data_IF_458921519361
#
_entry.id   IF_458921519361
#
_cell.length_a   1.000
_cell.length_b   1.000
_cell.length_c   1.000
_cell.angle_alpha   90.00
_cell.angle_beta   90.00
_cell.angle_gamma   90.00
#
_symmetry.space_group_name_H-M   'P 1'
#
loop_
_entity.id
_entity.type
_entity.pdbx_description
1 polymer ?
#
# COMPACT_ATOMS: atom_id res chain seq x y z
N UNK A 1 14.74 -43.10 -78.51
CA UNK A 1 15.55 -41.59 -78.12
C UNK A 1 14.90 -41.24 -76.86
N UNK A 2 15.62 -41.67 -75.44
CA UNK A 2 15.16 -41.22 -73.94
C UNK A 2 15.60 -39.88 -73.99
N UNK A 3 14.89 -39.18 -73.37
CA UNK A 3 14.67 -38.11 -72.24
C UNK A 3 13.96 -38.55 -71.28
N UNK A 4 14.65 -38.62 -69.85
CA UNK A 4 14.19 -38.63 -68.84
C UNK A 4 13.78 -37.45 -68.30
N UNK A 5 13.20 -36.65 -67.72
CA UNK A 5 12.47 -35.50 -66.47
C UNK A 5 12.70 -35.58 -65.47
N UNK A 6 13.57 -35.67 -64.56
CA UNK A 6 13.58 -35.53 -63.29
C UNK A 6 12.61 -34.02 -62.51
N UNK A 7 11.38 -34.93 -62.10
CA UNK A 7 10.45 -33.76 -61.19
C UNK A 7 11.36 -33.80 -59.87
N UNK A 8 11.87 -32.66 -59.61
CA UNK A 8 12.26 -32.45 -57.98
C UNK A 8 10.92 -31.92 -56.84
N UNK A 9 10.50 -32.61 -56.25
CA UNK A 9 9.45 -32.48 -55.30
C UNK A 9 9.94 -30.79 -54.21
N UNK A 10 9.64 -29.64 -54.06
CA UNK A 10 10.06 -29.19 -53.39
C UNK A 10 9.27 -29.05 -52.15
N UNK A 11 9.48 -29.79 -50.61
CA UNK A 11 8.96 -30.13 -49.62
C UNK A 11 9.06 -28.86 -48.98
N UNK A 12 8.10 -27.97 -48.80
CA UNK A 12 7.91 -26.59 -47.92
C UNK A 12 7.53 -27.35 -46.55
N UNK A 13 9.01 -27.01 -45.49
CA UNK A 13 8.43 -27.50 -44.36
C UNK A 13 8.20 -26.24 -43.24
N UNK A 14 6.80 -26.41 -43.16
CA UNK A 14 5.92 -25.33 -42.30
C UNK A 14 6.82 -25.47 -41.31
N UNK A 15 7.42 -24.56 -40.07
CA UNK A 15 8.23 -24.89 -39.54
C UNK A 15 6.90 -23.92 -38.49
N UNK A 16 6.22 -24.30 -37.76
CA UNK A 16 5.17 -23.84 -36.30
C UNK A 16 6.46 -23.74 -35.15
N UNK A 17 6.93 -22.39 -35.24
CA UNK A 17 7.38 -21.94 -33.92
C UNK A 17 6.01 -21.65 -32.94
N UNK A 18 5.92 -22.83 -32.13
CA UNK A 18 5.31 -22.87 -31.05
C UNK A 18 5.93 -21.65 -29.69
N UNK A 19 4.76 -20.74 -30.25
CA UNK A 19 5.14 -20.15 -29.08
C UNK A 19 4.69 -20.11 -27.67
N UNK A 20 5.99 -20.23 -27.05
CA UNK A 20 5.89 -21.20 -25.27
C UNK A 20 4.51 -20.19 -24.82
N UNK A 21 3.19 -20.64 -24.78
CA UNK A 21 2.51 -20.63 -23.60
C UNK A 21 3.08 -20.41 -22.22
N UNK A 22 3.60 -19.20 -22.02
CA UNK A 22 4.13 -18.40 -20.27
C UNK A 22 2.78 -18.86 -19.44
N UNK A 23 2.52 -20.41 -19.28
CA UNK A 23 1.99 -20.59 -18.26
C UNK A 23 2.33 -19.64 -17.13
N UNK A 24 1.39 -19.31 -16.45
CA UNK A 24 1.95 -18.53 -15.08
C UNK A 24 1.94 -19.56 -14.07
N UNK A 25 3.40 -19.76 -14.17
CA UNK A 25 4.21 -21.19 -13.34
C UNK A 25 3.85 -19.89 -11.35
N UNK A 26 2.98 -20.27 -10.63
CA UNK A 26 2.75 -19.86 -9.30
C UNK A 26 4.48 -20.10 -8.90
N UNK A 27 4.93 -19.27 -8.24
CA UNK A 27 6.15 -18.88 -7.88
C UNK A 27 5.84 -20.01 -6.67
N UNK A 28 7.04 -20.79 -6.63
CA UNK A 28 6.60 -21.71 -4.85
C UNK A 28 7.00 -20.63 -3.91
N UNK A 29 6.16 -21.62 -3.05
CA UNK A 29 6.48 -21.10 -1.47
C UNK A 29 7.77 -21.39 -1.30
N UNK A 30 8.08 -19.87 -0.10
CA UNK A 30 9.82 -20.29 0.34
C UNK A 30 10.00 -21.68 1.02
N UNK A 31 10.42 -22.28 1.17
CA UNK A 31 10.09 -23.45 1.99
C UNK A 31 11.21 -23.34 3.25
N UNK A 32 11.97 -22.77 3.74
CA UNK A 32 12.81 -21.67 4.80
C UNK A 32 11.97 -21.36 6.00
N UNK A 33 11.47 -22.12 6.95
CA UNK A 33 10.40 -21.61 8.30
C UNK A 33 11.06 -20.44 8.84
N UNK A 34 9.83 -19.46 9.10
CA UNK A 34 9.63 -18.33 10.04
C UNK A 34 10.33 -18.74 11.59
N UNK A 35 11.38 -18.08 11.65
CA UNK A 35 11.47 -18.33 13.06
C UNK A 35 11.63 -16.87 13.29
N UNK A 36 10.88 -16.62 14.97
CA UNK A 36 10.50 -15.46 15.07
C UNK A 36 11.39 -15.46 16.62
N UNK A 37 11.66 -14.25 17.00
CA UNK A 37 12.33 -13.85 18.39
C UNK A 37 10.68 -13.46 19.56
N UNK A 38 10.03 -12.87 18.97
CA UNK A 38 8.72 -12.59 19.37
C UNK A 38 7.65 -12.02 18.88
N UNK A 39 6.46 -12.01 18.75
CA UNK A 39 5.21 -11.62 18.42
C UNK A 39 4.16 -10.78 19.19
N UNK A 40 3.33 -10.71 18.68
CA UNK A 40 2.27 -9.68 19.81
C UNK A 40 1.71 -8.49 18.89
N UNK A 41 0.71 -7.53 19.79
CA UNK A 41 0.78 -6.53 19.06
C UNK A 41 -0.17 -5.41 20.19
N UNK A 42 -0.08 -4.48 19.91
CA UNK A 42 0.21 -3.53 20.42
C UNK A 42 -0.79 -2.43 20.11
N UNK A 43 -1.99 -1.60 21.02
CA UNK A 43 -2.62 0.02 20.39
C UNK A 43 -1.59 0.78 20.24
N UNK A 44 -1.68 2.16 19.38
CA UNK A 44 -0.55 2.67 20.02
C UNK A 44 -1.96 4.40 19.19
N UNK A 45 -1.09 5.69 20.02
CA UNK A 45 -1.60 6.85 19.25
C UNK A 45 -2.91 6.92 20.14
N UNK A 46 -4.16 7.74 19.74
CA UNK A 46 -5.75 7.97 19.88
C UNK A 46 -5.72 9.34 21.20
N UNK A 47 -6.86 9.33 21.48
CA UNK A 47 -7.30 9.82 22.01
C UNK A 47 -8.40 9.35 23.62
N UNK A 48 -8.35 10.52 24.77
CA UNK A 48 -8.91 9.97 26.22
C UNK A 48 -10.04 11.39 26.12
N UNK A 49 -11.22 11.05 25.81
CA UNK A 49 -12.01 12.27 25.93
C UNK A 49 -12.68 12.06 27.62
N UNK A 50 -12.88 12.93 28.36
CA UNK A 50 -13.13 13.30 29.40
C UNK A 50 -14.55 13.79 29.25
N UNK A 51 -15.53 13.48 30.02
CA UNK A 51 -16.72 13.79 30.49
C UNK A 51 -16.87 14.57 31.40
N UNK A 52 -18.11 15.89 31.55
CA UNK A 52 -18.30 16.32 32.61
C UNK A 52 -18.44 15.63 34.16
N UNK A 53 -19.01 15.00 33.74
CA UNK A 53 -18.82 13.50 34.85
C UNK A 53 -17.80 13.35 35.21
N UNK A 54 -16.97 13.54 34.51
CA UNK A 54 -15.41 12.43 35.24
C UNK A 54 -15.49 11.22 34.24
N UNK A 55 -16.25 10.35 33.41
CA UNK A 55 -16.16 9.28 32.80
C UNK A 55 -15.08 9.55 31.20
N UNK A 56 -14.75 8.61 31.30
CA UNK A 56 -13.24 8.59 30.62
C UNK A 56 -13.43 7.70 29.16
N UNK A 57 -13.38 8.26 27.69
CA UNK A 57 -13.44 7.38 26.36
C UNK A 57 -12.05 6.98 26.14
N UNK A 58 -11.41 5.79 25.07
CA UNK A 58 -10.41 5.72 24.69
C UNK A 58 -11.10 5.87 23.18
N UNK A 59 -10.66 6.47 22.63
CA UNK A 59 -11.10 5.78 20.45
C UNK A 59 -9.20 6.56 20.39
N UNK A 60 -9.76 6.42 18.62
CA UNK A 60 -8.91 7.13 17.71
C UNK A 60 -7.19 7.13 17.60
N UNK A 61 -7.31 5.40 18.41
CA UNK A 61 -5.62 4.96 18.33
C UNK A 61 -5.83 3.84 16.93
N UNK A 62 -4.53 3.54 16.87
CA UNK A 62 -4.26 2.64 15.68
C UNK A 62 -3.90 1.36 16.40
N UNK A 63 -4.01 0.08 15.90
CA UNK A 63 -3.94 -1.30 16.13
C UNK A 63 -2.64 -1.22 15.42
N UNK A 64 -1.48 -2.36 15.78
CA UNK A 64 -0.58 -3.03 15.13
C UNK A 64 -0.53 -4.42 15.69
N UNK A 65 0.22 -6.07 14.76
CA UNK A 65 0.70 -6.86 14.97
C UNK A 65 1.94 -6.85 14.64
N UNK A 66 2.85 -7.35 14.81
CA UNK A 66 4.05 -7.69 14.74
C UNK A 66 4.61 -8.48 15.08
N UNK A 67 5.85 -9.32 13.79
CA UNK A 67 6.64 -10.18 13.94
C UNK A 67 7.88 -10.06 14.02
N UNK A 68 8.61 -10.03 14.96
CA UNK A 68 10.03 -9.92 14.84
C UNK A 68 10.63 -11.10 14.57
N UNK A 69 11.49 -11.42 13.82
CA UNK A 69 12.26 -12.35 13.05
C UNK A 69 14.01 -12.73 14.71
N UNK A 70 14.03 -13.64 14.36
CA UNK A 70 15.49 -13.98 15.55
C UNK A 70 16.50 -12.99 15.18
N UNK A 71 16.81 -13.15 13.97
CA UNK A 71 17.85 -12.21 12.87
C UNK A 71 17.54 -11.13 12.47
N UNK A 72 16.60 -10.34 13.18
CA UNK A 72 16.24 -9.27 12.83
C UNK A 72 16.91 -8.23 11.77
N UNK A 73 16.76 -7.57 10.81
CA UNK A 73 17.74 -6.75 10.57
C UNK A 73 17.19 -5.47 11.28
N UNK A 74 18.09 -4.29 10.88
CA UNK A 74 17.69 -2.74 11.99
C UNK A 74 16.21 -2.13 11.93
N UNK A 75 15.97 -2.09 10.54
CA UNK A 75 14.67 -1.61 10.31
C UNK A 75 13.54 -2.36 9.98
N UNK A 76 12.10 -1.84 11.16
CA UNK A 76 10.97 -2.52 11.06
C UNK A 76 10.83 -1.95 9.52
N UNK A 77 9.49 -2.72 8.90
CA UNK A 77 8.42 -2.82 7.72
C UNK A 77 7.27 -2.49 8.50
N UNK A 78 6.99 -1.34 8.76
CA UNK A 78 5.37 -0.70 9.28
C UNK A 78 4.64 -0.86 7.80
N UNK A 79 3.39 -1.56 7.31
CA UNK A 79 2.43 -1.46 6.77
C UNK A 79 1.25 -1.31 6.73
N UNK A 80 0.80 -0.32 5.99
CA UNK A 80 -0.55 0.50 6.45
C UNK A 80 -1.07 0.29 4.89
N UNK A 81 -2.73 -0.01 5.30
CA UNK A 81 -3.39 -0.86 4.10
C UNK A 81 -4.25 0.69 3.75
N UNK A 82 -5.07 0.51 2.32
CA UNK A 82 -5.50 1.41 1.78
C UNK A 82 -6.98 1.71 2.61
N UNK A 83 -7.69 2.32 1.83
CA UNK A 83 -9.64 2.55 2.24
C UNK A 83 -9.87 1.67 1.80
N UNK A 84 -11.13 1.15 2.97
CA UNK A 84 -11.73 0.25 2.68
C UNK A 84 -11.39 -1.43 3.31
N UNK A 85 -10.34 -1.10 3.75
CA UNK A 85 -9.37 -2.43 3.55
C UNK A 85 -8.91 -2.11 5.75
N UNK A 86 -8.29 -2.88 5.79
CA UNK A 86 -7.35 -3.29 7.05
C UNK A 86 -6.25 -4.25 7.01
N UNK A 87 -5.04 -4.19 8.23
CA UNK A 87 -4.33 -4.89 7.72
C UNK A 87 -3.96 -6.17 7.29
N UNK A 88 -4.99 -7.15 7.49
CA UNK A 88 -6.00 -8.33 6.83
C UNK A 88 -5.11 -8.63 5.28
N UNK A 89 -4.96 -7.27 4.28
CA UNK A 89 -4.76 -7.32 3.23
C UNK A 89 -3.37 -7.76 2.76
N UNK A 90 -2.47 -7.82 3.91
CA UNK A 90 -1.00 -8.35 4.26
C UNK A 90 -0.79 -9.48 4.74
N UNK A 91 -1.69 -10.05 5.44
CA UNK A 91 -1.83 -11.18 6.19
C UNK A 91 -1.42 -12.50 5.09
N UNK A 92 -2.43 -12.52 4.16
CA UNK A 92 -2.43 -13.63 3.21
C UNK A 92 -3.21 -12.52 1.71
N UNK A 93 -2.98 -14.00 0.30
CA UNK A 93 -3.42 -13.29 -0.66
C UNK A 93 -4.84 -13.93 -0.90
N UNK A 94 -5.51 -13.25 -2.19
CA UNK A 94 -7.33 -13.48 -1.88
C UNK A 94 -6.94 -15.30 -2.51
N UNK A 95 -5.71 -15.85 -2.51
CA UNK A 95 -6.26 -17.76 -3.12
C UNK A 95 -5.50 -18.13 -2.08
N UNK A 96 -5.16 -17.33 -0.71
CA UNK A 96 -4.86 -18.48 0.27
C UNK A 96 -3.40 -18.36 0.41
N UNK A 97 -2.23 -17.71 -0.38
CA UNK A 97 -0.93 -17.70 -0.67
C UNK A 97 -0.93 -16.97 0.55
N UNK A 98 0.84 -16.71 0.70
CA UNK A 98 1.69 -15.84 2.03
C UNK A 98 1.82 -14.71 1.38
N UNK A 99 0.86 -13.77 2.56
CA UNK A 99 1.32 -12.42 2.50
C UNK A 99 2.69 -11.84 2.77
N UNK A 100 2.76 -10.78 2.82
CA UNK A 100 3.92 -10.01 3.13
C UNK A 100 4.32 -10.46 5.22
N UNK A 101 3.05 -10.65 5.35
CA UNK A 101 3.40 -10.95 6.87
C UNK A 101 3.94 -12.20 6.99
N UNK A 102 3.92 -13.09 6.19
CA UNK A 102 4.99 -14.36 5.97
C UNK A 102 6.05 -14.18 4.98
N UNK A 103 6.14 -13.61 4.22
CA UNK A 103 7.74 -13.49 3.12
C UNK A 103 8.17 -12.88 3.58
N UNK A 104 7.94 -11.32 4.71
CA UNK A 104 9.44 -10.72 4.70
C UNK A 104 9.85 -11.10 5.97
N UNK A 105 8.89 -11.34 7.10
CA UNK A 105 9.50 -12.28 8.81
C UNK A 105 11.04 -13.72 8.57
N UNK A 106 10.15 -14.16 6.57
CA UNK A 106 10.79 -15.14 6.48
C UNK A 106 12.58 -14.77 5.91
N UNK A 107 12.76 -13.43 5.68
CA UNK A 107 13.57 -12.74 4.95
C UNK A 107 14.64 -11.95 5.98
N UNK A 108 13.96 -12.06 7.37
CA UNK A 108 14.42 -11.54 8.39
C UNK A 108 13.98 -10.10 8.77
N UNK A 109 12.71 -9.41 7.81
CA UNK A 109 12.63 -7.89 8.20
C UNK A 109 11.53 -8.23 9.26
N UNK A 110 11.84 -7.32 10.26
CA UNK A 110 10.80 -7.37 11.53
C UNK A 110 9.80 -6.36 10.74
N UNK A 111 8.21 -6.55 10.99
CA UNK A 111 7.01 -6.37 10.20
C UNK A 111 6.26 -5.87 11.71
N UNK A 112 5.83 -4.58 11.20
CA UNK A 112 4.15 -4.62 11.91
C UNK A 112 3.14 -4.19 10.76
N UNK A 113 1.86 -4.93 11.35
CA UNK A 113 0.84 -4.38 9.87
C UNK A 113 -0.32 -4.01 11.00
N UNK A 114 -0.56 -2.95 10.52
CA UNK A 114 -1.65 -1.92 11.36
C UNK A 114 -3.04 -2.11 10.76
N UNK A 115 -3.81 -1.63 11.52
CA UNK A 115 -5.46 -1.03 11.17
C UNK A 115 -5.11 0.45 12.01
N UNK A 116 -5.11 0.81 10.90
CA UNK A 116 -5.42 2.39 11.59
C UNK A 116 -6.91 3.12 12.14
N UNK A 117 -6.48 4.03 13.02
CA UNK A 117 -7.94 4.54 13.69
C UNK A 117 -9.16 4.40 13.17
N UNK A 118 -10.01 3.39 13.24
CA UNK A 118 -11.55 3.58 12.94
C UNK A 118 -11.38 1.92 11.93
N UNK A 119 -10.50 1.55 11.93
CA UNK A 119 -10.30 0.15 10.89
C UNK A 119 -10.07 -0.98 11.63
N UNK A 120 -10.88 -1.82 11.26
CA UNK A 120 -10.40 -3.42 11.73
C UNK A 120 -10.13 -3.60 13.21
N UNK A 121 -9.08 -4.03 13.70
CA UNK A 121 -9.06 -3.84 15.32
C UNK A 121 -8.87 -2.63 16.04
N UNK A 122 -8.29 -1.75 15.28
CA UNK A 122 -8.47 -0.35 15.95
C UNK A 122 -9.76 0.11 16.66
N UNK A 123 -10.63 -0.44 16.27
CA UNK A 123 -12.22 -0.16 17.31
C UNK A 123 -12.42 1.53 16.81
N UNK A 124 -13.48 2.31 17.14
CA UNK A 124 -14.00 3.67 16.65
C UNK A 124 -13.35 4.89 17.40
N UNK A 125 -14.34 5.61 17.44
CA UNK A 125 -13.14 6.87 17.75
C UNK A 125 -14.46 7.10 18.99
N UNK A 126 -13.64 7.73 19.87
CA UNK A 126 -13.96 8.37 21.72
C UNK A 126 -14.81 9.89 21.23
N UNK A 127 -15.30 10.57 20.16
CA UNK A 127 -16.08 11.79 19.98
C UNK A 127 -17.54 11.05 19.50
N UNK A 128 -18.02 11.74 20.48
CA UNK A 128 -19.87 11.71 20.00
C UNK A 128 -20.15 12.27 19.31
N UNK A 129 -19.84 13.80 18.59
CA UNK A 129 -19.72 13.70 17.31
C UNK A 129 -19.58 13.01 15.99
N UNK A 130 -18.26 12.07 15.83
CA UNK A 130 -17.99 11.15 15.07
C UNK A 130 -18.25 10.08 15.07
N UNK A 131 -19.04 9.55 16.10
CA UNK A 131 -20.18 8.47 16.51
C UNK A 131 -21.15 8.80 16.26
N UNK A 132 -21.77 9.84 16.44
CA UNK A 132 -23.12 9.95 15.69
C UNK A 132 -23.30 10.08 14.24
N UNK A 133 -22.04 10.19 13.20
CA UNK A 133 -21.90 10.30 12.38
C UNK A 133 -21.36 8.85 11.82
N UNK A 134 -20.93 8.09 12.42
CA UNK A 134 -20.36 6.74 12.20
C UNK A 134 -20.82 5.69 11.46
N UNK A 135 -21.31 5.93 10.33
CA UNK A 135 -22.16 5.19 9.55
C UNK A 135 -20.97 4.07 8.56
N UNK A 136 -21.09 2.93 8.74
CA UNK A 136 -20.34 1.94 8.09
C UNK A 136 -20.09 2.66 6.52
N UNK A 137 -18.65 2.33 5.74
CA UNK A 137 -18.86 2.93 4.59
C UNK A 137 -18.86 1.35 3.34
N UNK A 138 -19.82 1.24 2.67
CA UNK A 138 -19.77 -0.04 1.98
C UNK A 138 -19.68 0.47 0.27
N UNK A 139 -18.40 -0.35 0.45
CA UNK A 139 -17.92 -0.50 -0.71
C UNK A 139 -19.06 -1.76 -2.11
N UNK A 140 -19.38 -0.89 -3.27
CA UNK A 140 -20.09 -2.31 -4.10
C UNK A 140 -18.82 -2.74 -4.63
N UNK A 141 -19.29 -4.24 -5.01
CA UNK A 141 -18.43 -5.38 -5.79
C UNK A 141 -17.61 -4.57 -6.92
N UNK A 142 -18.35 -4.11 -7.57
CA UNK A 142 -18.16 -3.23 -9.04
C UNK A 142 -17.05 -1.84 -8.59
N UNK A 143 -17.59 -0.95 -8.09
CA UNK A 143 -16.41 0.08 -7.18
C UNK A 143 -15.06 -0.68 -7.03
N UNK A 144 -15.16 -1.78 -6.36
CA UNK A 144 -13.84 -2.23 -6.16
C UNK A 144 -13.12 -2.72 -7.06
N UNK A 145 -13.83 -3.61 -8.21
CA UNK A 145 -13.56 -4.43 -9.18
C UNK A 145 -12.83 -3.26 -10.12
N UNK A 146 -13.10 -2.57 -10.41
CA UNK A 146 -12.59 -1.13 -11.43
C UNK A 146 -11.73 -0.60 -10.72
N UNK A 147 -11.56 -0.24 -9.22
CA UNK A 147 -10.34 0.33 -8.57
C UNK A 147 -9.32 -0.25 -8.59
N UNK A 148 -9.44 -1.33 -8.39
CA UNK A 148 -8.17 -2.64 -8.34
C UNK A 148 -8.03 -3.02 -9.88
N UNK A 149 -8.38 -2.76 -10.54
CA UNK A 149 -8.12 -3.07 -12.10
C UNK A 149 -8.19 -4.95 -12.21
N UNK A 150 -8.76 -5.16 -11.51
CA UNK A 150 -8.82 -6.62 -11.96
C UNK A 150 -9.30 -7.15 -13.47
N UNK A 151 -10.46 -5.93 -13.66
CA UNK A 151 -10.73 -6.17 -15.45
C UNK A 151 -12.03 -4.51 -15.27
N UNK A 152 -13.14 -4.94 -15.71
CA UNK A 152 -14.31 -3.92 -16.25
C UNK A 152 -15.56 -4.72 -15.59
N UNK A 153 -16.05 -3.72 -15.14
CA UNK A 153 -17.43 -4.25 -13.95
C UNK A 153 -18.62 -3.89 -15.63
N UNK A 154 -18.72 -4.47 -16.48
CA UNK A 154 -19.82 -4.02 -17.12
C UNK A 154 -21.47 -4.24 -17.38
N UNK A 155 -21.39 -5.08 -16.59
CA UNK A 155 -22.87 -5.49 -15.82
C UNK A 155 -22.88 -5.90 -14.43
N UNK A 156 -24.00 -5.88 -13.99
CA UNK A 156 -23.46 -6.46 -12.67
C UNK A 156 -23.53 -7.76 -12.38
N UNK A 157 -23.99 -8.69 -13.37
CA UNK A 157 -23.51 -9.91 -13.50
C UNK A 157 -22.45 -10.60 -14.30
N UNK A 158 -21.82 -9.83 -14.70
CA UNK A 158 -20.16 -10.34 -15.62
C UNK A 158 -19.33 -9.28 -15.44
N UNK A 159 -18.70 -9.36 -14.45
CA UNK A 159 -17.35 -8.68 -14.60
C UNK A 159 -16.02 -9.34 -15.63
N UNK A 160 -15.51 -8.63 -16.23
CA UNK A 160 -14.35 -9.32 -17.12
C UNK A 160 -12.73 -8.96 -16.68
N UNK A 161 -12.10 -9.92 -16.56
CA UNK A 161 -10.88 -10.26 -16.02
C UNK A 161 -10.03 -9.50 -17.38
N UNK A 162 -8.80 -8.25 -16.87
CA UNK A 162 -8.00 -8.33 -18.46
C UNK A 162 -7.55 -9.26 -18.75
N UNK A 163 -6.85 -9.33 -20.14
CA UNK A 163 -6.42 -10.44 -20.64
C UNK A 163 -5.28 -10.97 -19.68
N UNK A 164 -4.16 -9.86 -19.38
CA UNK A 164 -2.71 -10.33 -18.75
C UNK A 164 -2.96 -9.82 -17.35
N UNK A 165 -3.46 -10.98 -16.56
CA UNK A 165 -3.45 -10.09 -15.00
C UNK A 165 -2.76 -11.47 -13.89
N UNK A 166 -1.93 -10.90 -12.71
CA UNK A 166 -1.65 -11.80 -12.02
C UNK A 166 -2.54 -11.99 -10.85
N UNK A 167 -3.79 -11.29 -10.72
CA UNK A 167 -5.57 -11.71 -9.94
C UNK A 167 -4.82 -12.85 -9.90
N UNK A 168 -5.10 -13.84 -8.39
CA UNK A 168 -5.71 -15.25 -9.24
C UNK A 168 -7.60 -15.57 -9.26
N UNK A 169 -7.77 -16.05 -10.90
CA UNK A 169 -8.99 -15.76 -10.97
C UNK A 169 -9.98 -17.02 -10.94
N UNK A 170 -9.59 -17.52 -9.38
CA UNK A 170 -10.38 -18.20 -8.98
C UNK A 170 -11.73 -17.59 -8.38
N UNK A 171 -12.90 -18.30 -8.38
CA UNK A 171 -13.84 -18.04 -7.44
C UNK A 171 -13.48 -17.83 -6.16
N UNK A 172 -13.22 -18.73 -5.57
CA UNK A 172 -12.79 -18.43 -4.68
C UNK A 172 -11.95 -17.40 -3.99
N UNK A 173 -10.90 -16.90 -4.65
CA UNK A 173 -9.76 -16.50 -4.58
C UNK A 173 -10.70 -14.46 -4.80
N UNK A 174 -11.67 -14.44 -5.80
CA UNK A 174 -12.86 -13.45 -5.82
C UNK A 174 -13.44 -12.98 -4.35
N UNK A 175 -14.16 -13.83 -3.94
CA UNK A 175 -15.51 -14.21 -2.62
C UNK A 175 -13.80 -13.71 -1.65
N UNK A 176 -13.02 -14.39 -1.67
CA UNK A 176 -12.26 -13.39 -0.71
C UNK A 176 -11.78 -12.05 -0.61
N UNK A 177 -11.50 -12.05 -2.24
CA UNK A 177 -10.85 -10.37 -1.87
C UNK A 177 -12.15 -9.55 -1.98
N UNK A 178 -13.39 -9.33 -2.11
CA UNK A 178 -14.37 -9.14 -1.82
C UNK A 178 -14.51 -8.77 -0.16
N UNK A 179 -14.68 -10.09 0.56
CA UNK A 179 -14.70 -9.85 1.87
C UNK A 179 -13.81 -8.91 2.41
N UNK A 180 -12.62 -8.89 2.48
CA UNK A 180 -11.37 -8.04 2.90
C UNK A 180 -11.93 -6.54 2.71
N UNK A 181 -12.73 -6.14 1.92
CA UNK A 181 -13.19 -4.87 1.32
C UNK A 181 -14.19 -4.49 2.44
N UNK A 182 -13.26 -4.10 4.00
CA UNK A 182 -13.98 -4.12 5.47
C UNK A 182 -15.14 -3.13 5.47
N UNK A 183 -16.07 -2.80 6.08
CA UNK A 183 -16.87 -1.92 6.15
C UNK A 183 -16.04 -0.58 6.74
N UNK A 184 -15.97 0.57 6.95
CA UNK A 184 -15.39 1.55 7.70
C UNK A 184 -15.94 1.91 8.76
N UNK A 185 -15.90 2.61 10.09
CA UNK A 185 -16.40 2.86 11.14
C UNK A 185 -16.39 4.66 11.38
N UNK A 186 -16.69 4.89 10.04
CA UNK A 186 -16.83 6.21 9.62
C UNK A 186 -16.25 6.79 8.49
N UNK A 187 -16.43 8.12 8.06
CA UNK A 187 -15.51 8.92 6.81
C UNK A 187 -14.31 8.80 6.65
N UNK A 188 -13.55 9.01 5.96
CA UNK A 188 -11.97 9.62 5.73
C UNK A 188 -11.82 10.93 5.01
N UNK A 189 -12.23 11.60 5.71
CA UNK A 189 -12.01 12.95 4.99
C UNK A 189 -10.88 13.45 4.26
N UNK A 190 -10.40 14.21 3.00
CA UNK A 190 -9.68 14.42 2.75
C UNK A 190 -8.82 15.66 2.84
N UNK A 191 -9.14 15.85 4.54
CA UNK A 191 -8.37 17.40 4.89
C UNK A 191 -7.30 17.37 5.41
N UNK A 192 -6.52 18.56 5.81
CA UNK A 192 -4.92 18.18 6.51
C UNK A 192 -5.32 18.18 7.59
N UNK A 193 -6.13 18.48 8.25
CA UNK A 193 -6.53 18.00 9.90
C UNK A 193 -6.56 16.32 9.93
N UNK A 194 -7.05 15.74 9.22
CA UNK A 194 -7.27 14.28 9.20
C UNK A 194 -5.99 13.53 8.87
N UNK A 195 -5.57 13.98 7.78
CA UNK A 195 -4.00 13.29 7.73
C UNK A 195 -2.92 13.83 8.44
N UNK A 196 -3.01 15.10 8.99
CA UNK A 196 -2.05 15.03 10.46
C UNK A 196 -2.44 14.40 11.79
N UNK A 197 -3.85 14.05 11.84
CA UNK A 197 -4.43 13.31 12.53
C UNK A 197 -3.34 11.61 12.65
N UNK A 198 -4.13 11.63 11.76
CA UNK A 198 -3.07 10.23 10.60
C UNK A 198 -1.63 10.04 11.29
N UNK A 199 -0.48 11.22 10.82
CA UNK A 199 0.21 11.10 10.83
C UNK A 199 0.89 11.27 12.68
N UNK A 200 0.14 11.92 13.45
CA UNK A 200 0.21 12.20 15.02
C UNK A 200 0.26 10.70 15.07
N UNK A 201 -0.78 9.79 14.93
CA UNK A 201 -0.78 8.56 15.32
C UNK A 201 0.00 7.39 14.83
N UNK A 202 0.61 7.63 14.22
CA UNK A 202 1.92 7.17 13.35
C UNK A 202 3.15 7.40 14.38
N UNK A 203 3.53 8.63 14.15
CA UNK A 203 4.46 9.56 15.29
C UNK A 203 4.49 8.52 16.57
N UNK A 204 3.08 8.39 17.37
CA UNK A 204 4.03 7.65 18.45
C UNK A 204 3.61 6.16 18.29
N UNK A 205 3.64 5.28 17.16
CA UNK A 205 4.12 4.14 16.71
C UNK A 205 5.16 3.76 16.53
N UNK A 206 6.13 5.14 15.94
CA UNK A 206 7.03 5.16 15.45
C UNK A 206 8.33 5.41 16.58
N UNK A 207 7.78 6.10 17.87
CA UNK A 207 8.17 6.29 19.33
C UNK A 207 8.32 4.68 19.87
N UNK A 208 7.45 4.35 19.66
CA UNK A 208 7.53 2.55 20.25
C UNK A 208 8.72 1.57 19.65
N UNK A 209 8.82 1.94 18.23
CA UNK A 209 9.32 1.15 17.27
C UNK A 209 10.58 1.20 16.98
N UNK A 210 11.20 2.31 17.25
CA UNK A 210 11.96 3.62 16.81
C UNK A 210 11.71 3.55 15.10
N UNK A 211 12.70 4.33 14.66
CA UNK A 211 12.94 4.40 12.94
C UNK A 211 12.70 3.28 11.97
N UNK A 212 11.87 3.24 11.08
CA UNK A 212 11.43 2.24 10.83
C UNK A 212 11.30 2.91 8.91
N UNK A 213 10.92 2.12 8.31
CA UNK A 213 10.42 2.22 6.59
C UNK A 213 8.68 2.20 6.71
N UNK A 214 7.76 2.84 5.71
CA UNK A 214 6.78 3.11 5.79
C UNK A 214 6.22 2.19 4.81
N UNK A 215 5.80 1.18 4.63
CA UNK A 215 5.13 0.52 3.54
C UNK A 215 3.34 1.42 3.23
N UNK A 216 3.00 1.83 2.36
CA UNK A 216 1.78 3.04 2.89
C UNK A 216 1.06 2.20 1.17
N UNK A 217 -0.33 2.34 0.71
CA UNK A 217 -0.89 1.21 0.04
C UNK A 217 -2.32 2.24 -0.26
N UNK A 218 -2.48 2.95 -1.62
CA UNK A 218 -4.04 4.03 -1.90
C UNK A 218 -3.42 4.94 -1.07
N UNK A 219 -4.83 4.93 -0.23
CA UNK A 219 -5.35 6.06 0.52
C UNK A 219 -3.94 6.55 1.54
N UNK A 220 -3.52 5.77 2.01
CA UNK A 220 -2.29 5.77 3.27
C UNK A 220 -1.47 6.30 2.95
N UNK A 221 -1.25 6.36 1.17
CA UNK A 221 -0.23 7.03 0.58
C UNK A 221 -0.09 8.52 1.21
N UNK A 222 -1.39 8.98 1.10
CA UNK A 222 -1.46 10.69 1.85
C UNK A 222 -0.62 10.47 3.21
N UNK A 223 -1.32 9.81 3.97
CA UNK A 223 -0.47 9.71 5.38
C UNK A 223 1.08 9.30 5.62
N UNK A 224 1.27 8.55 4.53
CA UNK A 224 2.38 8.33 4.79
C UNK A 224 3.63 9.47 4.25
N UNK A 225 2.89 10.56 3.53
CA UNK A 225 3.55 11.45 2.96
C UNK A 225 3.74 12.08 4.25
N UNK A 226 2.24 12.58 4.97
CA UNK A 226 2.05 13.35 6.06
C UNK A 226 3.00 13.05 7.21
N UNK A 227 2.97 11.67 7.38
CA UNK A 227 3.84 11.12 8.82
C UNK A 227 5.81 11.55 8.21
N UNK A 228 5.99 11.47 6.91
CA UNK A 228 7.04 11.57 6.67
C UNK A 228 7.59 12.79 6.71
N UNK A 229 6.59 13.80 6.50
CA UNK A 229 6.53 15.56 7.04
C UNK A 229 6.60 16.00 8.11
N UNK A 230 5.98 14.95 9.03
CA UNK A 230 5.78 15.50 10.43
C UNK A 230 6.68 14.79 11.26
N UNK A 231 7.51 13.50 11.11
CA UNK A 231 8.93 12.85 11.45
C UNK A 231 9.65 12.33 10.89
N UNK A 232 10.58 13.34 10.11
CA UNK A 232 11.77 13.09 9.07
C UNK A 232 12.81 12.60 10.15
N UNK A 233 12.76 11.61 11.09
CA UNK A 233 14.07 11.62 12.11
C UNK A 233 13.78 9.89 11.94
N UNK A 234 12.35 9.59 12.26
CA UNK A 234 11.90 8.20 12.37
C UNK A 234 11.61 7.74 11.37
N UNK A 235 11.57 8.16 10.06
CA UNK A 235 11.13 7.79 8.77
C UNK A 235 11.91 7.80 7.99
N UNK A 236 12.62 6.51 7.82
CA UNK A 236 13.73 5.77 6.84
C UNK A 236 13.51 5.80 5.53
N UNK A 237 12.39 5.35 5.11
CA UNK A 237 12.35 5.58 3.42
C UNK A 237 10.77 5.40 3.36
N UNK A 238 9.78 5.57 2.55
CA UNK A 238 8.67 5.49 1.85
C UNK A 238 8.39 4.76 0.79
N UNK A 239 7.89 3.39 0.91
CA UNK A 239 7.10 2.36 -0.10
C UNK A 239 5.84 3.01 -0.35
N UNK A 240 5.56 3.42 -1.14
CA UNK A 240 4.04 3.65 -1.84
C UNK A 240 3.49 2.79 -2.68
N UNK A 241 2.77 1.58 -2.63
CA UNK A 241 2.19 1.25 -3.70
C UNK A 241 0.84 1.64 -4.16
N UNK A 242 0.85 2.27 -5.21
CA UNK A 242 -0.34 3.19 -5.83
C UNK A 242 -0.88 4.01 -4.93
N UNK A 243 0.21 5.16 -4.28
CA UNK A 243 -0.66 6.28 -3.80
C UNK A 243 -1.79 7.24 -4.70
N UNK A 244 -3.02 7.22 -3.72
CA UNK A 244 -4.54 7.89 -4.59
C UNK A 244 -3.68 9.44 -4.32
N UNK A 245 -3.03 9.93 -4.05
CA UNK A 245 -2.68 11.28 -3.82
C UNK A 245 -1.37 11.79 -3.33
N UNK A 246 -0.94 13.11 -3.77
CA UNK A 246 0.65 13.66 -4.19
C UNK A 246 0.20 15.19 -3.08
N UNK A 247 1.55 15.00 -2.54
CA UNK A 247 1.57 16.37 -2.01
C UNK A 247 2.29 17.24 -2.84
N UNK A 248 2.46 18.25 -2.61
CA UNK A 248 3.05 19.31 -2.96
C UNK A 248 3.07 20.74 -2.46
N UNK A 249 4.36 21.65 -2.26
CA UNK A 249 4.94 22.49 -1.62
C UNK A 249 3.66 24.16 -2.08
N UNK A 250 3.39 24.33 -1.91
CA UNK A 250 2.68 26.30 -2.22
C UNK A 250 3.04 26.59 -2.67
N UNK A 251 4.47 27.01 -3.33
CA UNK A 251 5.33 27.91 -4.02
C UNK A 251 5.46 27.13 -4.96
N UNK A 252 5.42 26.27 -5.61
CA UNK A 252 5.75 24.97 -6.66
C UNK A 252 4.59 23.54 -6.61
N UNK A 253 3.68 24.47 -6.88
CA UNK A 253 2.07 24.12 -7.38
C UNK A 253 2.02 23.26 -8.42
N UNK A 254 1.60 22.51 -9.21
CA UNK A 254 1.50 22.10 -10.56
C UNK A 254 0.53 22.47 -11.04
N UNK A 255 0.81 23.36 -12.46
CA UNK A 255 0.11 24.29 -13.25
C UNK A 255 -1.13 23.72 -13.67
N UNK A 256 -1.48 22.30 -14.11
CA UNK A 256 -2.11 21.49 -14.63
C UNK A 256 -3.08 20.97 -14.16
N UNK A 257 -3.80 22.02 -13.07
CA UNK A 257 -4.89 21.70 -11.83
C UNK A 257 -6.27 20.57 -12.57
N UNK A 258 -6.34 21.02 -13.53
CA UNK A 258 -7.91 20.56 -14.40
C UNK A 258 -7.33 19.33 -15.21
N UNK A 259 -6.93 17.66 -15.01
CA UNK A 259 -6.64 16.78 -15.75
C UNK A 259 -7.41 16.03 -16.25
N UNK A 260 -8.98 16.24 -15.79
CA UNK A 260 -9.88 15.31 -16.48
C UNK A 260 -11.13 16.29 -16.61
N UNK A 261 -12.23 15.78 -17.82
CA UNK A 261 -13.12 16.47 -17.79
C UNK A 261 -14.32 16.80 -16.85
N UNK A 262 -14.30 15.86 -15.91
CA UNK A 262 -15.21 15.84 -14.98
C UNK A 262 -14.57 16.67 -13.59
N UNK A 263 -14.85 17.61 -13.28
CA UNK A 263 -15.11 18.13 -11.92
C UNK A 263 -15.00 17.64 -10.45
N UNK A 264 -15.80 16.51 -10.74
CA UNK A 264 -15.65 15.79 -9.22
C UNK A 264 -14.42 14.95 -9.79
N UNK A 265 -14.18 14.68 -10.23
CA UNK A 265 -12.41 13.95 -10.60
C UNK A 265 -11.67 14.85 -10.32
N UNK A 266 -11.33 15.99 -10.86
CA UNK A 266 -10.73 17.34 -10.51
C UNK A 266 -9.91 17.29 -9.08
N UNK A 267 -11.62 17.16 -8.36
CA UNK A 267 -11.86 17.62 -7.28
C UNK A 267 -11.48 16.70 -6.24
N UNK A 268 -11.11 15.53 -6.86
CA UNK A 268 -11.03 14.31 -5.38
C UNK A 268 -9.17 14.28 -6.12
N UNK A 269 -8.83 14.54 -7.18
CA UNK A 269 -7.34 14.22 -7.12
C UNK A 269 -6.55 15.71 -7.38
N UNK A 270 -7.28 16.19 -6.31
CA UNK A 270 -6.65 17.91 -6.50
C UNK A 270 -5.55 17.51 -5.65
N UNK A 271 -4.39 18.01 -6.15
CA UNK A 271 -3.10 17.85 -5.46
C UNK A 271 -3.29 18.54 -3.80
N UNK A 272 -2.55 18.05 -3.21
CA UNK A 272 -2.12 18.43 -2.06
C UNK A 272 -1.27 19.33 -1.41
N UNK A 273 -1.82 20.31 -0.90
CA UNK A 273 -1.24 21.90 -0.85
C UNK A 273 -0.27 21.64 0.78
N UNK A 274 1.15 21.88 0.92
CA UNK A 274 1.24 21.94 1.81
C UNK A 274 2.65 23.22 2.12
N UNK A 275 3.26 23.31 2.96
CA UNK A 275 4.07 24.28 2.91
C UNK A 275 5.48 24.16 2.65
N UNK A 276 6.29 24.60 2.16
CA UNK A 276 7.62 24.58 1.41
C UNK A 276 8.54 24.01 2.54
N UNK A 277 8.61 24.12 3.82
CA UNK A 277 9.35 23.68 4.88
C UNK A 277 8.56 22.03 5.19
N UNK A 278 7.14 22.22 5.27
CA UNK A 278 6.82 20.14 5.43
C UNK A 278 7.20 19.25 4.34
N UNK A 279 6.88 20.11 2.90
CA UNK A 279 7.74 19.39 1.59
C UNK A 279 9.08 19.12 1.99
N UNK A 280 9.96 19.99 2.17
CA UNK A 280 11.22 19.40 2.38
C UNK A 280 11.85 18.57 3.18
N UNK A 281 10.64 18.13 4.01
CA UNK A 281 11.31 17.01 4.75
C UNK A 281 11.18 15.79 4.14
N UNK A 282 10.71 15.91 2.91
CA UNK A 282 10.60 14.41 1.68
C UNK A 282 11.95 14.28 1.07
N UNK A 283 12.62 15.22 1.33
CA UNK A 283 13.87 15.21 0.76
C UNK A 283 14.86 14.15 1.44
N UNK A 284 14.06 14.14 3.01
CA UNK A 284 15.36 13.89 3.96
C UNK A 284 16.03 12.13 3.57
N UNK A 285 14.82 11.48 3.21
CA UNK A 285 14.58 9.86 3.32
C UNK A 285 14.43 9.18 1.32
N UNK A 286 14.83 8.24 1.55
CA UNK A 286 14.36 7.82 -0.15
C UNK A 286 13.11 7.40 -0.06
N UNK A 287 12.59 7.77 -1.34
CA UNK A 287 11.06 7.12 -1.72
C UNK A 287 10.91 6.65 -2.80
N UNK A 288 9.86 5.51 -2.86
CA UNK A 288 9.63 4.50 -3.81
C UNK A 288 8.17 4.24 -3.89
N UNK A 289 7.47 4.70 -5.31
CA UNK A 289 6.51 5.02 -5.54
C UNK A 289 5.95 3.90 -6.82
N UNK A 290 5.49 2.92 -6.16
CA UNK A 290 5.21 1.47 -7.68
C UNK A 290 3.59 1.43 -7.81
N UNK A 291 3.74 1.62 -9.65
CA UNK A 291 2.33 1.51 -10.01
C UNK A 291 2.21 0.06 -10.78
N UNK A 292 1.34 -0.62 -10.69
CA UNK A 292 1.03 -2.08 -11.38
C UNK A 292 0.95 -1.45 -12.66
N UNK A 293 -0.08 -2.53 -13.42
CA UNK A 293 -0.34 -2.44 -14.89
C UNK A 293 -2.03 -2.02 -14.95
N UNK A 294 -2.66 -1.86 -16.33
CA UNK A 294 -3.51 -1.45 -16.76
C UNK A 294 -4.33 -0.08 -16.58
N UNK A 295 -3.28 0.91 -16.15
CA UNK A 295 -3.41 1.86 -16.16
C UNK A 295 -3.63 2.69 -17.04
N UNK A 296 -4.26 3.02 -17.55
CA UNK A 296 -5.17 4.32 -18.62
C UNK A 296 -3.60 5.06 -19.19
N UNK A 297 -3.35 5.38 -20.05
CA UNK A 297 -2.63 6.51 -21.10
C UNK A 297 -3.39 7.61 -21.26
N UNK A 298 -4.49 7.67 -21.85
CA UNK A 298 -5.25 8.84 -22.21
C UNK A 298 -6.37 8.91 -21.38
N UNK A 299 -6.94 10.18 -21.31
CA UNK A 299 -8.30 10.34 -20.41
C UNK A 299 -9.66 9.01 -21.09
N UNK A 300 -10.42 9.02 -19.46
CA UNK A 300 -11.00 8.04 -19.97
C UNK A 300 -12.56 8.79 -18.83
N UNK A 301 -13.49 7.97 -19.73
CA UNK A 301 -15.03 8.19 -19.21
C UNK A 301 -15.04 7.49 -17.37
N UNK A 302 -14.52 5.94 -17.49
CA UNK A 302 -14.53 5.69 -16.53
C UNK A 302 -13.68 5.78 -15.29
N UNK A 303 -14.58 6.42 -14.17
CA UNK A 303 -13.95 6.95 -12.41
C UNK A 303 -13.14 6.62 -12.92
N UNK A 304 -12.07 5.19 -12.91
CA UNK A 304 -11.63 4.64 -12.05
C UNK A 304 -10.22 4.72 -12.85
N UNK A 305 -10.39 4.35 -13.97
CA UNK A 305 -9.38 4.46 -14.80
C UNK A 305 -8.73 5.38 -15.03
N UNK A 306 -9.70 7.05 -15.08
CA UNK A 306 -8.77 8.39 -14.91
C UNK A 306 -8.58 8.86 -13.40
N UNK A 307 -8.55 8.13 -12.31
CA UNK A 307 -8.56 8.40 -10.76
C UNK A 307 -7.04 7.80 -10.77
N UNK A 308 -6.87 6.67 -11.81
CA UNK A 308 -5.34 6.20 -11.36
C UNK A 308 -4.49 6.80 -12.73
N UNK A 309 -4.83 6.96 -13.84
CA UNK A 309 -4.32 7.77 -14.74
C UNK A 309 -3.58 8.91 -14.21
N UNK A 310 -4.58 9.88 -13.50
CA UNK A 310 -4.17 11.20 -13.14
C UNK A 310 -3.25 10.82 -10.92
N UNK A 311 -3.63 9.78 -10.60
CA UNK A 311 -2.95 9.65 -9.36
C UNK A 311 -1.36 9.08 -9.31
N UNK A 312 -0.97 8.17 -10.80
CA UNK A 312 0.17 8.51 -11.70
C UNK A 312 0.55 9.48 -12.11
N UNK A 313 0.40 9.78 -12.85
CA UNK A 313 0.77 11.53 -13.23
C UNK A 313 1.34 12.45 -12.20
N UNK A 314 0.10 12.56 -10.79
CA UNK A 314 0.55 13.73 -9.73
C UNK A 314 1.93 12.68 -9.19
N UNK A 315 2.14 11.54 -9.32
CA UNK A 315 2.89 11.30 -8.59
C UNK A 315 4.75 11.18 -8.61
N UNK A 316 4.19 11.04 -10.43
CA UNK A 316 5.61 11.82 -11.07
C UNK A 316 5.78 13.02 -10.87
N UNK A 317 4.69 14.17 -11.13
CA UNK A 317 5.43 15.16 -10.71
C UNK A 317 5.81 15.43 -9.28
N UNK A 318 5.06 15.07 -8.11
CA UNK A 318 5.93 15.23 -7.19
C UNK A 318 7.31 14.50 -6.69
N UNK A 319 7.70 13.50 -7.46
CA UNK A 319 8.93 12.98 -7.05
C UNK A 319 10.00 13.83 -7.65
N UNK A 320 9.41 14.38 -9.24
CA UNK A 320 10.56 15.55 -9.84
C UNK A 320 10.42 16.29 -8.84
N UNK A 321 9.57 17.42 -8.17
CA UNK A 321 10.01 18.52 -7.15
C UNK A 321 10.55 18.08 -5.81
N UNK A 322 10.62 16.38 -5.63
CA UNK A 322 11.26 15.75 -4.61
C UNK A 322 12.77 16.29 -4.90
N UNK A 323 13.50 15.40 -5.92
CA UNK A 323 14.25 15.35 -6.93
C UNK A 323 15.37 17.05 -7.17
N UNK A 324 14.53 18.27 -7.76
CA UNK A 324 14.42 18.93 -7.74
C UNK A 324 15.29 19.55 -6.93
N UNK A 325 14.65 19.42 -5.44
CA UNK A 325 15.18 19.82 -4.24
C UNK A 325 15.83 19.05 -3.55
N UNK A 326 16.64 18.28 -4.30
CA UNK A 326 18.37 17.56 -3.77
C UNK A 326 17.82 16.10 -3.16
N UNK A 327 16.46 15.78 -3.26
CA UNK A 327 16.17 14.26 -2.24
C UNK A 327 16.35 13.11 -3.23
N UNK A 328 15.25 11.94 -3.39
CA UNK A 328 15.49 10.82 -3.71
C UNK A 328 14.04 10.26 -4.01
N UNK A 329 13.49 10.28 -4.77
CA UNK A 329 12.18 9.83 -5.25
C UNK A 329 12.42 9.35 -6.63
N UNK A 330 11.83 8.07 -6.47
CA UNK A 330 11.67 7.35 -7.96
C UNK A 330 9.65 6.68 -8.36
N UNK A 331 9.61 6.75 -8.96
CA UNK A 331 8.51 6.36 -9.63
C UNK A 331 8.54 5.02 -10.52
N UNK A 332 8.42 4.09 -9.77
CA UNK A 332 8.54 3.00 -10.88
C UNK A 332 7.06 1.99 -11.46
N UNK A 333 7.17 1.78 -12.57
CA UNK A 333 5.86 1.28 -13.69
C UNK A 333 6.47 -0.05 -13.46
N UNK A 334 5.41 -1.12 -13.25
CA UNK A 334 6.23 -2.55 -12.92
C UNK A 334 6.27 -2.65 -14.67
N UNK A 335 5.20 -2.37 -15.51
CA UNK A 335 5.05 -2.88 -17.14
C UNK A 335 6.11 -2.11 -17.63
N UNK A 336 7.10 -0.82 -17.12
CA UNK A 336 8.14 -0.50 -17.84
C UNK A 336 9.59 -1.17 -17.71
N UNK A 337 9.50 -1.94 -16.29
CA UNK A 337 10.33 -2.89 -16.57
C UNK A 337 10.17 -4.45 -16.29
N UNK A 338 8.91 -4.83 -17.89
CA UNK A 338 8.74 -6.16 -18.17
C UNK A 338 7.54 -6.82 -17.16
N UNK A 339 7.54 -6.21 -15.87
CA UNK A 339 6.32 -6.98 -15.02
C UNK A 339 4.97 -6.59 -15.67
N UNK A 340 4.11 -7.79 -15.71
CA UNK A 340 2.88 -7.20 -16.44
C UNK A 340 1.69 -8.00 -15.84
N UNK A 341 0.56 -7.56 -15.53
CA UNK A 341 -0.89 -7.40 -15.49
C UNK A 341 -1.14 -7.43 -13.72
N UNK A 342 0.19 -6.66 -13.24
CA UNK A 342 -0.25 -6.42 -12.30
C UNK A 342 -1.30 -5.53 -11.83
N UNK A 343 -2.20 -6.19 -10.34
CA UNK A 343 -3.30 -5.08 -10.23
C UNK A 343 -2.75 -4.15 -8.84
N UNK A 344 -3.76 -3.10 -8.68
CA UNK A 344 -3.77 -1.82 -7.68
C UNK A 344 -3.29 -2.90 -6.40
N UNK A 345 -3.02 -3.81 -6.12
CA UNK A 345 -2.64 -4.60 -4.38
C UNK A 345 -1.62 -5.91 -5.75
N UNK A 346 -0.90 -4.90 -5.87
CA UNK A 346 0.84 -5.81 -6.34
C UNK A 346 1.61 -6.87 -5.37
N UNK A 347 1.45 -6.99 -3.88
CA UNK A 347 1.67 -7.38 -2.98
C UNK A 347 0.79 -8.56 -2.79
N UNK A 348 -0.19 -8.63 -3.46
CA UNK A 348 -1.18 -9.92 -3.20
C UNK A 348 -1.33 -10.40 -4.27
N UNK A 349 -0.97 -10.04 -5.85
CA UNK A 349 -0.85 -10.88 -7.12
C UNK A 349 -0.16 -11.82 -6.68
N UNK A 350 -0.22 -12.90 -8.01
CA UNK A 350 0.23 -14.08 -7.98
C UNK A 350 1.85 -14.06 -8.20
N UNK A 351 2.16 -12.76 -8.86
CA UNK A 351 4.11 -13.05 -8.76
C UNK A 351 4.12 -11.62 -7.25
N UNK A 352 3.56 -11.75 -6.00
CA UNK A 352 4.27 -11.14 -4.87
C UNK A 352 4.77 -11.56 -4.29
N UNK A 353 6.35 -12.49 -4.63
CA UNK A 353 7.08 -12.42 -4.17
C UNK A 353 8.51 -11.84 -4.79
N UNK A 354 7.95 -11.71 -6.12
CA UNK A 354 8.51 -11.16 -7.30
C UNK A 354 8.66 -9.72 -6.91
N UNK A 355 7.41 -9.05 -6.56
CA UNK A 355 7.43 -7.40 -5.67
C UNK A 355 7.81 -7.54 -4.32
N UNK A 356 7.49 -8.62 -3.92
CA UNK A 356 8.77 -7.88 -2.37
C UNK A 356 10.21 -7.69 -2.54
N UNK A 357 10.40 -8.41 -3.73
CA UNK A 357 12.03 -8.22 -3.99
C UNK A 357 12.48 -7.03 -4.73
N UNK A 358 11.39 -6.34 -5.43
CA UNK A 358 11.55 -4.90 -6.09
C UNK A 358 11.90 -4.28 -4.54
N UNK A 359 10.99 -4.45 -3.35
CA UNK A 359 10.65 -3.64 -2.45
C UNK A 359 12.73 -3.51 -1.57
N UNK A 360 12.82 -5.15 -1.63
CA UNK A 360 13.96 -5.14 -0.51
C UNK A 360 15.30 -4.95 -1.75
N UNK A 361 15.33 -5.03 -2.81
CA UNK A 361 16.00 -4.42 -3.74
C UNK A 361 16.50 -2.67 -3.69
N UNK A 362 15.18 -2.44 -3.42
CA UNK A 362 15.42 -1.00 -3.13
C UNK A 362 16.11 -0.61 -1.92
N UNK A 363 15.55 -1.02 -0.92
CA UNK A 363 16.03 -1.17 1.01
C UNK A 363 17.33 -1.63 0.63
N UNK A 364 17.97 -2.80 -0.23
CA UNK A 364 19.36 -2.98 -0.01
C UNK A 364 20.41 -2.06 -0.70
N UNK A 365 19.81 -1.14 -2.04
CA UNK A 365 20.50 -0.21 -2.87
C UNK A 365 21.00 1.30 -1.64
N UNK A 366 19.29 1.87 -0.92
CA UNK A 366 19.73 2.72 0.16
C UNK A 366 20.46 2.34 1.20
N UNK A 367 21.14 0.85 1.16
CA UNK A 367 21.57 0.68 2.69
C UNK A 367 20.88 0.57 3.79
N UNK A 368 19.15 -0.05 3.58
CA UNK A 368 18.18 0.13 4.55
C UNK A 368 18.26 -1.47 5.40
N UNK A 369 18.88 -2.18 4.74
CA UNK A 369 18.92 -4.13 4.96
C UNK A 369 19.84 -4.78 5.95
N UNK A 370 20.55 -3.58 6.64
CA UNK A 370 21.53 -3.63 7.49
C UNK A 370 21.11 -4.76 8.66
N UNK A 371 21.58 -4.79 9.53
CA UNK A 371 21.94 -5.83 10.83
C UNK A 371 22.12 -5.29 12.07
N UNK A 372 23.16 -4.03 12.06
CA UNK A 372 24.43 -3.52 13.06
C UNK A 372 23.61 -3.34 14.38
N UNK A 373 21.91 -2.76 14.19
CA UNK A 373 21.22 -2.74 15.56
C UNK A 373 20.22 -3.62 15.09
N UNK A 374 19.69 -4.94 15.61
CA UNK A 374 18.63 -5.90 15.09
C UNK A 374 17.36 -5.09 16.18
N UNK A 375 16.67 -5.13 15.43
CA UNK A 375 15.03 -4.64 15.63
C UNK A 375 14.68 -5.38 16.86
N UNK A 376 14.20 -4.86 18.24
CA UNK A 376 14.10 -5.80 19.34
C UNK A 376 12.93 -6.35 19.69
N UNK A 377 11.68 -5.34 18.91
CA UNK A 377 10.43 -5.59 19.06
C UNK A 377 10.28 -4.19 20.08
N UNK A 378 8.60 -3.71 19.76
CA UNK A 378 8.01 -2.71 20.82
C UNK A 378 8.86 -2.54 22.12
N UNK A 379 9.35 -1.62 22.27
CA UNK A 379 9.97 -1.16 23.50
C UNK A 379 8.86 -1.13 24.70
N UNK A 380 8.61 -1.67 25.62
CA UNK A 380 7.48 -1.10 26.77
C UNK A 380 8.11 -0.06 27.60
N UNK A 381 7.06 1.17 26.89
CA UNK A 381 8.04 2.29 28.29
C UNK A 381 7.29 1.59 28.97
N UNK A 382 8.42 2.29 30.16
CA UNK A 382 8.68 1.75 31.39
C UNK A 382 7.06 2.45 32.04
N UNK A 383 6.56 1.53 32.46
CA UNK A 383 5.43 2.25 33.41
C UNK A 383 5.76 3.43 34.28
N UNK A 384 5.04 4.40 33.24
CA UNK A 384 4.58 5.83 34.45
C UNK A 384 3.62 5.28 34.87
N UNK A 385 4.06 5.23 36.26
CA UNK A 385 3.23 4.67 37.54
C UNK A 385 1.86 5.42 37.51
N UNK A 386 1.28 4.31 36.51
CA UNK A 386 -0.49 4.53 36.85
C UNK A 386 -0.84 3.62 38.15
N UNK A 387 -0.37 3.93 39.10
CA UNK A 387 -0.89 3.34 40.08
C UNK A 387 -2.15 3.77 40.36
N UNK A 388 -3.04 2.86 40.00
CA UNK A 388 -4.80 2.80 40.52
C UNK A 388 -4.43 1.89 41.53
N UNK A 389 -5.19 2.99 42.48
CA UNK A 389 -5.26 2.72 44.23
C UNK A 389 -5.92 1.27 43.57
N UNK A 390 -5.12 0.22 44.50
CA UNK A 390 -6.35 -1.03 44.66
C UNK A 390 -7.26 -0.70 46.00
N UNK A 391 -8.55 -0.95 45.38
CA UNK A 391 -10.07 -0.85 46.35
C UNK A 391 -9.67 -1.54 47.59
N UNK A 392 -9.06 -0.98 48.74
CA UNK A 392 -9.19 -1.34 50.34
C UNK A 392 -10.54 -2.34 50.13
#
# INVERSE_FOLDING_TARGET
MKLSQKLSALILAAAFTALPLMANAQQPAEDKPIVLKTMGSLFFGGTVQTLPNGETFHGDHGYAQFYIPQNARTYPLIMWHGIGQSGRTYESTPDGREGYMAILPRRDWPVYIIDQPRRGRAGYTASKIDMSNAVPTITSESGVWDAFRNGLWLTPEKPYFFPVLQFPKTPDAVDQFFRQQTPDTGAEPRTKEYRDTMANTMAQLLKQTGPAVLITHSNSGQYGWATAMADPEHVKAVVAYEPGSSAFPSDDMPADLLLSDSDFINKVQAPQEVSPEEFENLTKMPILIIYGDNIAKEKSDNFNSEVWRISKHRAQQMAERINARGGDAKVLSLPDIGIKGNTHAAFADLNNLEIAKILEDFLHEKGLDGRENPHQGPQPKGLTEYTIPLAQ
#
